data_IF_907001247081
#
_entry.id   IF_907001247081
#
_cell.length_a   1.000
_cell.length_b   1.000
_cell.length_c   1.000
_cell.angle_alpha   90.00
_cell.angle_beta   90.00
_cell.angle_gamma   90.00
#
_symmetry.space_group_name_H-M   'P 1'
#
loop_
_entity.id
_entity.type
_entity.pdbx_description
1 polymer ?
#
# COMPACT_ATOMS: atom_id res chain seq x y z
N UNK A 1 -1.79 9.04 2.08
CA UNK A 1 -2.17 8.10 3.54
C UNK A 1 -1.03 8.86 4.72
N UNK A 2 -1.37 9.21 5.59
CA UNK A 2 -0.69 9.74 6.75
C UNK A 2 -0.09 9.20 7.32
N UNK A 3 -0.14 8.08 7.91
CA UNK A 3 0.10 6.80 9.00
C UNK A 3 0.12 7.71 10.37
N UNK A 4 -1.20 7.25 10.54
CA UNK A 4 -1.67 8.73 12.57
C UNK A 4 -0.21 8.16 13.25
N UNK A 5 0.22 8.88 13.85
CA UNK A 5 1.70 9.08 14.85
C UNK A 5 0.90 8.45 15.90
N UNK A 6 -0.40 8.28 16.25
CA UNK A 6 -0.62 7.96 17.68
C UNK A 6 -0.94 6.06 17.35
N UNK A 7 -1.49 5.89 16.05
CA UNK A 7 -1.13 4.94 15.69
C UNK A 7 -0.04 4.01 15.59
N UNK A 8 0.91 4.43 14.98
CA UNK A 8 2.31 4.11 15.14
C UNK A 8 3.19 3.72 16.32
N UNK A 9 2.49 4.78 16.84
CA UNK A 9 3.45 4.63 18.57
C UNK A 9 2.43 3.20 19.22
N UNK A 10 1.42 3.00 19.36
CA UNK A 10 0.46 2.13 19.73
C UNK A 10 1.26 0.53 19.15
N UNK A 11 1.28 0.73 17.49
CA UNK A 11 2.19 -0.57 17.00
C UNK A 11 3.17 -0.82 17.68
N UNK A 12 4.11 0.50 17.87
CA UNK A 12 5.54 -0.40 18.34
C UNK A 12 5.74 -0.05 20.23
N UNK A 13 4.93 0.33 20.63
CA UNK A 13 4.66 -0.11 22.18
C UNK A 13 4.53 -1.84 22.44
N UNK A 14 4.16 -2.36 21.39
CA UNK A 14 4.39 -3.89 21.07
C UNK A 14 5.65 -4.29 21.51
N UNK A 15 5.96 -5.19 22.89
CA UNK A 15 7.44 -5.66 23.25
C UNK A 15 7.91 -6.94 22.26
N UNK A 16 6.74 -7.49 21.69
CA UNK A 16 6.66 -8.26 21.18
C UNK A 16 7.40 -8.13 19.49
N UNK A 17 7.64 -7.45 19.43
CA UNK A 17 7.71 -6.81 17.80
C UNK A 17 8.99 -6.05 18.05
N UNK A 18 9.28 -5.36 18.99
CA UNK A 18 10.52 -4.05 19.20
C UNK A 18 11.21 -4.90 20.29
N UNK A 19 12.16 -5.67 20.52
CA UNK A 19 12.51 -6.33 21.66
C UNK A 19 13.61 -5.04 22.18
N UNK A 20 14.51 -5.42 21.91
CA UNK A 20 15.35 -4.20 21.63
C UNK A 20 14.62 -2.86 21.70
N UNK A 21 14.85 -2.07 22.46
CA UNK A 21 14.36 -0.57 23.11
C UNK A 21 15.76 0.96 23.23
N UNK A 22 16.30 0.34 21.76
CA UNK A 22 17.57 1.70 21.48
C UNK A 22 17.20 2.83 21.63
N UNK A 23 15.56 3.18 21.03
CA UNK A 23 15.63 4.26 20.69
C UNK A 23 14.22 4.48 21.50
N UNK A 24 13.34 5.62 21.83
CA UNK A 24 12.19 5.74 22.64
C UNK A 24 11.03 5.13 21.37
N UNK A 25 9.61 4.88 21.48
CA UNK A 25 8.64 4.64 20.74
C UNK A 25 8.07 5.52 19.31
N UNK A 26 8.40 6.87 20.22
CA UNK A 26 7.98 7.73 19.45
C UNK A 26 8.86 8.25 18.21
N UNK A 27 10.24 7.96 18.53
CA UNK A 27 11.12 8.12 17.42
C UNK A 27 11.04 7.34 16.71
N UNK A 28 10.70 6.46 16.68
CA UNK A 28 10.63 5.12 15.78
C UNK A 28 9.39 5.39 14.90
N UNK A 29 8.05 5.84 15.23
CA UNK A 29 6.81 6.23 14.88
C UNK A 29 7.20 7.62 14.05
N UNK A 30 8.10 8.45 14.33
CA UNK A 30 8.04 9.71 14.17
C UNK A 30 8.90 9.13 12.70
N UNK A 31 9.89 8.45 13.26
CA UNK A 31 10.77 8.35 11.80
C UNK A 31 9.62 7.48 10.50
N UNK A 32 8.95 6.38 10.95
CA UNK A 32 8.38 6.27 9.59
C UNK A 32 7.43 7.07 9.50
N UNK A 33 6.41 8.02 9.89
CA UNK A 33 5.77 8.92 9.38
C UNK A 33 6.48 9.66 8.80
N UNK A 34 7.88 10.39 9.25
CA UNK A 34 8.72 11.28 8.43
C UNK A 34 8.69 10.64 6.90
N UNK A 35 9.54 9.91 6.98
CA UNK A 35 9.85 8.66 5.45
C UNK A 35 8.73 8.60 4.92
N UNK A 36 7.34 8.32 5.41
CA UNK A 36 6.17 8.13 4.99
C UNK A 36 5.25 9.25 3.98
N UNK A 37 5.78 10.53 5.25
CA UNK A 37 5.58 11.79 4.02
C UNK A 37 6.47 12.01 2.85
N UNK A 38 7.26 11.54 2.53
CA UNK A 38 8.02 11.60 1.13
C UNK A 38 9.44 12.12 1.91
N UNK A 39 10.18 12.50 2.78
CA UNK A 39 11.18 12.44 3.12
C UNK A 39 12.29 11.17 2.82
N UNK A 40 13.84 11.46 2.35
CA UNK A 40 14.17 10.19 2.14
C UNK A 40 14.83 9.85 3.12
N UNK A 41 15.28 8.45 3.33
CA UNK A 41 15.88 7.98 4.57
C UNK A 41 17.12 9.15 5.43
N UNK A 42 17.66 9.23 4.09
CA UNK A 42 19.25 9.92 5.15
C UNK A 42 18.26 11.22 5.10
N UNK A 43 17.55 12.30 4.67
CA UNK A 43 17.17 13.52 5.34
C UNK A 43 16.28 13.22 6.64
N UNK A 44 15.71 12.16 6.53
CA UNK A 44 14.96 11.77 8.25
C UNK A 44 16.28 11.58 9.15
N UNK A 45 17.24 11.20 8.79
CA UNK A 45 18.36 10.83 9.74
C UNK A 45 19.10 12.19 10.20
N UNK A 46 19.26 12.82 9.12
CA UNK A 46 19.25 14.32 9.01
C UNK A 46 19.02 14.96 10.56
N UNK A 47 17.61 15.19 10.46
CA UNK A 47 16.50 15.73 11.24
C UNK A 47 16.78 15.07 12.67
N UNK A 48 16.68 13.86 12.64
CA UNK A 48 17.10 13.27 13.78
C UNK A 48 18.42 13.44 14.44
N UNK A 49 19.38 13.62 13.89
CA UNK A 49 20.95 14.55 14.02
C UNK A 49 20.56 16.10 14.51
N UNK A 50 20.10 16.53 14.14
CA UNK A 50 19.77 18.20 14.11
C UNK A 50 19.02 18.36 15.78
N UNK A 51 18.27 16.98 15.88
CA UNK A 51 17.74 17.26 17.17
C UNK A 51 18.45 16.07 18.42
N UNK A 52 19.49 16.03 18.03
CA UNK A 52 20.70 15.10 19.13
C UNK A 52 20.73 13.81 19.48
N UNK A 53 19.84 12.95 18.26
CA UNK A 53 19.81 12.00 17.99
C UNK A 53 20.30 10.71 16.97
N UNK A 54 21.36 10.07 17.02
CA UNK A 54 22.02 9.46 15.96
C UNK A 54 21.43 8.57 15.82
N UNK A 55 20.42 8.74 14.69
CA UNK A 55 19.54 7.18 14.44
C UNK A 55 19.56 7.37 12.57
N UNK A 56 20.50 6.20 12.65
CA UNK A 56 21.22 5.61 11.21
C UNK A 56 19.56 5.64 9.62
N UNK A 57 19.89 5.60 8.63
CA UNK A 57 19.11 5.70 7.70
C UNK A 57 18.55 4.13 7.72
N UNK A 58 19.78 3.30 7.93
CA UNK A 58 19.59 1.70 8.33
C UNK A 58 18.18 1.15 9.23
N UNK A 59 18.38 1.87 10.49
CA UNK A 59 17.59 1.86 11.39
C UNK A 59 16.04 2.09 11.34
N UNK A 60 16.07 3.42 10.28
CA UNK A 60 14.63 3.82 10.33
C UNK A 60 14.58 2.86 8.71
N UNK A 61 15.29 2.66 7.78
CA UNK A 61 14.41 1.44 6.84
C UNK A 61 13.98 0.46 7.60
N UNK A 62 14.33 -0.53 8.57
CA UNK A 62 14.16 -1.45 9.31
C UNK A 62 13.52 -1.54 10.21
N UNK A 63 12.72 -0.08 10.41
CA UNK A 63 11.11 0.26 11.38
C UNK A 63 10.36 0.66 10.08
N UNK A 64 10.76 1.16 9.19
CA UNK A 64 9.77 1.36 8.29
C UNK A 64 9.32 -0.39 7.58
N UNK A 65 10.19 -1.27 7.08
CA UNK A 65 10.07 -2.36 6.70
C UNK A 65 9.10 -3.44 7.87
N UNK A 66 9.13 -3.08 9.31
CA UNK A 66 8.76 -3.76 9.93
C UNK A 66 6.97 -3.16 10.39
N UNK A 67 7.12 -1.60 10.45
CA UNK A 67 5.64 -1.35 10.56
C UNK A 67 5.04 -1.69 9.36
N UNK A 68 5.51 -1.90 8.06
CA UNK A 68 4.95 -2.06 6.84
C UNK A 68 4.78 -3.43 6.88
N UNK A 69 5.32 -4.61 7.59
CA UNK A 69 4.52 -5.91 8.18
C UNK A 69 3.31 -5.61 8.85
N UNK A 70 3.33 -5.07 9.90
CA UNK A 70 2.36 -5.36 10.51
C UNK A 70 0.86 -4.31 9.82
N UNK A 71 1.22 -3.19 9.29
CA UNK A 71 0.43 -2.72 8.91
C UNK A 71 -0.38 -3.33 7.01
N UNK A 72 0.37 -4.33 6.77
CA UNK A 72 -0.02 -5.53 5.82
C UNK A 72 -0.60 -6.16 6.09
N UNK A 73 -0.99 -6.46 7.18
CA UNK A 73 -2.03 -7.59 7.60
C UNK A 73 -3.20 -6.78 7.57
N UNK A 74 -3.65 -8.22 6.49
CA UNK A 74 -5.21 -7.57 6.25
C UNK A 74 -6.36 -8.34 6.64
N UNK A 75 -6.82 -8.54 7.47
CA UNK A 75 -7.56 -9.31 8.11
C UNK A 75 -8.82 -9.62 7.48
N UNK A 76 -9.02 -10.80 7.31
CA UNK A 76 -10.34 -11.32 6.68
C UNK A 76 -11.61 -10.71 7.18
N UNK A 77 -12.59 -10.28 6.47
CA UNK A 77 -13.63 -9.24 6.73
C UNK A 77 -14.31 -9.47 6.17
N UNK A 78 -16.00 -8.90 6.33
CA UNK A 78 -17.06 -8.85 5.33
C UNK A 78 -16.98 -7.66 4.96
N UNK A 79 -16.87 -7.08 3.78
CA UNK A 79 -17.11 -6.21 2.84
C UNK A 79 -17.85 -6.42 2.01
N UNK A 80 -18.79 -5.01 1.73
CA UNK A 80 -19.31 -4.73 0.67
C UNK A 80 -19.09 -4.40 -0.41
N UNK A 81 -18.57 -3.12 -0.92
CA UNK A 81 -17.95 -2.71 -2.14
C UNK A 81 -16.59 -2.67 -2.03
N UNK A 82 -16.26 -2.88 -3.04
CA UNK A 82 -14.20 -2.76 -3.86
C UNK A 82 -14.28 -2.23 -5.02
N UNK A 83 -13.81 -1.22 -5.20
CA UNK A 83 -13.21 -0.50 -6.10
C UNK A 83 -11.93 -1.61 -6.63
N UNK A 84 -11.67 -1.94 -7.58
CA UNK A 84 -10.53 -2.59 -8.26
C UNK A 84 -10.39 -1.83 -9.44
N UNK A 85 -8.95 -1.81 -9.38
CA UNK A 85 -8.62 -0.46 -10.90
C UNK A 85 -6.72 -1.29 -11.18
N UNK A 86 -6.27 -1.03 -11.94
CA UNK A 86 -4.67 -1.40 -12.56
C UNK A 86 -4.17 0.03 -13.19
N UNK A 87 -3.08 0.32 -12.77
CA UNK A 87 -1.88 1.27 -13.11
C UNK A 87 -0.99 0.76 -13.66
N UNK A 88 -0.51 1.37 -15.29
CA UNK A 88 1.03 1.19 -15.19
C UNK A 88 1.88 2.26 -14.59
N UNK A 89 3.20 1.39 -14.10
CA UNK A 89 4.00 1.99 -12.95
C UNK A 89 5.35 2.25 -13.87
N UNK A 90 6.32 2.79 -13.70
CA UNK A 90 7.68 2.71 -14.21
C UNK A 90 8.57 2.55 -13.01
N UNK A 91 9.64 1.17 -13.63
CA UNK A 91 10.46 1.29 -12.45
C UNK A 91 11.73 1.71 -13.60
N UNK A 92 13.14 2.38 -13.14
CA UNK A 92 13.94 2.71 -13.74
C UNK A 92 14.51 2.02 -14.59
N UNK A 93 13.88 0.77 -15.11
CA UNK A 93 14.33 0.19 -16.03
C UNK A 93 12.97 -0.55 -17.09
N UNK A 94 11.79 -0.48 -16.29
CA UNK A 94 10.89 -1.62 -16.94
C UNK A 94 9.19 -1.25 -16.90
N UNK A 95 8.38 -0.97 -17.10
CA UNK A 95 7.31 -1.20 -17.18
C UNK A 95 6.60 -2.23 -16.68
N UNK A 96 5.88 -2.27 -15.73
CA UNK A 96 5.18 -2.88 -14.63
C UNK A 96 3.55 -2.18 -14.39
N UNK A 97 2.93 -2.89 -13.94
CA UNK A 97 1.31 -3.33 -13.73
C UNK A 97 0.72 -3.26 -12.07
N UNK A 98 0.43 -2.48 -11.72
CA UNK A 98 -0.25 -2.30 -10.34
C UNK A 98 -1.77 -2.38 -10.36
N UNK A 99 -2.13 -3.63 -10.02
CA UNK A 99 -3.55 -3.41 -9.58
C UNK A 99 -4.08 -3.73 -7.94
N UNK A 100 -4.66 -3.00 -8.02
CA UNK A 100 -5.28 -2.80 -6.39
C UNK A 100 -6.93 -2.74 -5.95
N UNK A 101 -7.09 -3.30 -4.97
CA UNK A 101 -8.50 -3.22 -4.41
C UNK A 101 -8.48 -2.13 -3.37
N UNK A 102 -9.73 -1.54 -3.13
CA UNK A 102 -9.92 -0.70 -2.00
C UNK A 102 -11.48 -0.83 -1.71
N UNK A 103 -11.84 -1.09 -0.19
CA UNK A 103 -12.91 -1.24 -0.21
C UNK A 103 -13.74 0.35 -0.18
N UNK A 104 -15.16 0.61 -0.81
CA UNK A 104 -15.27 1.92 -1.03
C UNK A 104 -15.66 2.88 0.18
N UNK A 105 -16.05 2.17 1.16
CA UNK A 105 -16.70 3.09 2.64
C UNK A 105 -15.72 2.88 3.20
N UNK A 106 -15.06 2.02 3.88
CA UNK A 106 -13.76 2.20 4.61
C UNK A 106 -12.00 2.86 3.91
N UNK A 107 -12.29 3.20 2.68
CA UNK A 107 -11.27 3.11 2.07
C UNK A 107 -10.18 2.38 2.31
N UNK A 108 -9.92 1.56 3.16
CA UNK A 108 -8.91 0.39 3.59
C UNK A 108 -8.58 -0.09 1.79
N UNK A 109 -7.11 -0.07 1.36
CA UNK A 109 -6.88 -1.47 0.89
C UNK A 109 -6.97 -2.72 1.13
N UNK A 110 -7.24 -2.96 0.44
CA UNK A 110 -7.81 -4.82 0.27
C UNK A 110 -6.53 -5.96 0.05
N UNK A 111 -6.16 -5.13 -1.33
CA UNK A 111 -5.32 -5.73 -2.27
C UNK A 111 -4.36 -5.27 -3.31
N UNK A 112 -3.22 -5.33 -2.94
CA UNK A 112 -2.18 -4.64 -4.02
C UNK A 112 -1.36 -6.26 -4.83
N UNK A 113 -1.44 -6.56 -5.87
CA UNK A 113 -0.22 -6.63 -6.86
C UNK A 113 0.07 -6.59 -7.99
N UNK A 114 1.41 -6.54 -7.85
CA UNK A 114 2.18 -6.19 -9.01
C UNK A 114 2.89 -7.26 -9.80
N UNK A 115 2.64 -6.89 -11.28
CA UNK A 115 2.84 -7.62 -12.59
C UNK A 115 3.86 -7.19 -13.59
N UNK A 116 4.16 -8.06 -14.34
CA UNK A 116 5.01 -7.26 -15.47
C UNK A 116 3.67 -7.27 -16.80
N UNK A 117 2.84 -8.19 -16.88
CA UNK A 117 1.26 -7.47 -18.25
C UNK A 117 0.05 -7.98 -17.55
N UNK A 118 -0.73 -7.51 -17.88
CA UNK A 118 -2.12 -7.16 -17.89
C UNK A 118 -3.31 -8.61 -18.35
N UNK A 119 -2.72 -9.51 -18.06
CA UNK A 119 -3.45 -10.69 -18.66
C UNK A 119 -4.05 -11.57 -17.93
N UNK A 120 -4.77 -12.50 -18.52
CA UNK A 120 -5.71 -13.49 -17.62
C UNK A 120 -5.36 -13.72 -16.28
N UNK A 121 -4.10 -14.33 -16.28
CA UNK A 121 -3.77 -14.98 -15.35
C UNK A 121 -2.76 -14.01 -13.97
N UNK A 122 -2.52 -12.93 -14.19
CA UNK A 122 -2.31 -12.21 -13.31
C UNK A 122 -3.57 -11.36 -13.24
N UNK A 123 -4.47 -11.20 -13.72
CA UNK A 123 -6.03 -10.81 -12.90
C UNK A 123 -6.14 -12.23 -12.06
N UNK A 124 -6.46 -13.05 -12.53
CA UNK A 124 -6.93 -14.19 -11.42
C UNK A 124 -6.33 -14.00 -10.50
N UNK A 125 -5.09 -14.08 -10.11
CA UNK A 125 -4.00 -14.14 -8.88
C UNK A 125 -4.51 -13.01 -7.94
N UNK A 126 -4.58 -11.40 -9.00
CA UNK A 126 -4.74 -10.63 -8.13
C UNK A 126 -6.69 -10.79 -7.51
N UNK A 127 -7.63 -11.16 -8.57
CA UNK A 127 -8.58 -11.21 -7.90
C UNK A 127 -8.80 -12.47 -6.69
N UNK A 128 -7.99 -13.34 -6.49
CA UNK A 128 -8.09 -14.58 -5.69
C UNK A 128 -7.70 -13.71 -4.25
N UNK A 129 -6.62 -13.02 -4.29
CA UNK A 129 -5.83 -12.47 -2.98
C UNK A 129 -7.22 -11.23 -2.72
N UNK A 130 -8.09 -10.85 -4.06
CA UNK A 130 -8.99 -9.65 -2.94
C UNK A 130 -10.46 -10.99 -2.04
N UNK A 131 -10.49 -11.87 -2.74
CA UNK A 131 -11.16 -13.09 -2.14
C UNK A 131 -10.88 -13.09 -0.74
N UNK A 132 -9.32 -13.84 -1.09
CA UNK A 132 -8.87 -14.47 0.80
C UNK A 132 -8.70 -13.62 0.93
N UNK A 133 -9.30 -12.10 1.28
CA UNK A 133 -9.69 -11.21 2.29
C UNK A 133 -10.55 -10.99 2.27
N UNK A 134 -11.35 -11.52 1.99
CA UNK A 134 -13.13 -11.02 1.97
C UNK A 134 -13.90 -12.35 2.49
N UNK A 135 -14.49 -12.55 3.80
CA UNK A 135 -15.13 -13.68 4.25
C UNK A 135 -16.63 -13.58 3.52
N UNK A 136 -16.78 -13.01 2.92
CA UNK A 136 -18.17 -12.63 1.77
C UNK A 136 -17.95 -13.09 0.66
N UNK A 137 -18.59 -12.29 -0.42
CA UNK A 137 -18.55 -12.23 -1.72
C UNK A 137 -19.40 -10.61 -1.67
N UNK A 138 -18.23 -9.69 -2.19
CA UNK A 138 -18.54 -8.65 -2.22
C UNK A 138 -18.48 -7.94 -3.61
N UNK A 139 -19.26 -7.05 -3.87
CA UNK A 139 -19.62 -6.35 -5.29
C UNK A 139 -17.90 -5.90 -6.01
N UNK A 140 -17.26 -6.38 -6.81
CA UNK A 140 -16.40 -5.76 -7.53
C UNK A 140 -16.86 -4.39 -8.37
N UNK A 141 -16.48 -2.83 -8.34
CA UNK A 141 -16.02 -2.30 -9.26
C UNK A 141 -14.80 -2.31 -9.98
N UNK A 142 -15.31 -2.48 -11.39
CA UNK A 142 -13.80 -2.37 -12.33
C UNK A 142 -14.36 -1.75 -13.02
N UNK A 143 -13.54 -1.31 -14.15
CA UNK A 143 -13.58 -0.55 -15.47
C UNK A 143 -14.34 -1.96 -16.64
N UNK A 144 -14.58 -1.49 -17.78
CA UNK A 144 -14.34 -1.50 -18.84
C UNK A 144 -13.77 -2.53 -19.54
N UNK A 145 -12.44 -3.00 -19.00
CA UNK A 145 -11.64 -4.08 -19.54
C UNK A 145 -12.19 -5.53 -19.53
N UNK A 146 -11.72 -5.94 -20.34
CA UNK A 146 -12.42 -7.37 -20.99
C UNK A 146 -11.58 -8.63 -20.04
N UNK A 147 -10.57 -8.21 -19.63
CA UNK A 147 -9.54 -9.19 -18.42
C UNK A 147 -10.03 -9.35 -17.52
N UNK A 148 -11.23 -8.61 -16.83
CA UNK A 148 -12.07 -8.89 -15.47
C UNK A 148 -13.44 -9.65 -15.74
N UNK A 149 -13.92 -9.71 -16.79
CA UNK A 149 -14.76 -10.85 -16.92
C UNK A 149 -14.85 -12.17 -16.64
N UNK A 150 -13.97 -12.76 -17.10
CA UNK A 150 -13.80 -14.18 -17.23
C UNK A 150 -13.53 -14.47 -15.67
N UNK A 151 -12.30 -14.03 -15.25
CA UNK A 151 -11.95 -14.29 -13.91
C UNK A 151 -12.78 -14.11 -12.52
N UNK A 152 -13.70 -13.16 -12.77
CA UNK A 152 -14.68 -12.68 -11.75
C UNK A 152 -15.85 -13.37 -11.72
N UNK A 153 -16.18 -14.46 -13.14
CA UNK A 153 -16.89 -15.01 -13.17
C UNK A 153 -16.64 -16.43 -12.50
N UNK A 154 -15.35 -16.89 -12.78
CA UNK A 154 -14.84 -18.01 -12.69
C UNK A 154 -14.53 -17.98 -10.92
N UNK A 155 -14.56 -16.93 -10.34
CA UNK A 155 -14.35 -17.12 -8.91
C UNK A 155 -15.86 -16.27 -7.99
N UNK A 156 -16.78 -16.93 -8.87
CA UNK A 156 -18.20 -16.52 -8.47
C UNK A 156 -18.40 -15.25 -7.81
N UNK A 157 -17.64 -14.33 -8.14
CA UNK A 157 -17.76 -13.24 -7.76
C UNK A 157 -18.38 -11.51 -8.36
N UNK A 158 -19.49 -10.89 -7.64
CA UNK A 158 -20.19 -10.18 -8.47
C UNK A 158 -19.58 -8.85 -9.18
N UNK A 159 -19.83 -8.58 -9.97
CA UNK A 159 -19.44 -7.53 -10.93
C UNK A 159 -20.15 -6.21 -11.26
N UNK A 160 -19.86 -5.30 -10.88
CA UNK A 160 -20.98 -3.95 -11.46
C UNK A 160 -19.56 -3.23 -12.41
N UNK A 161 -20.43 -3.11 -13.52
CA UNK A 161 -19.50 -2.29 -14.78
C UNK A 161 -19.63 -0.79 -14.17
N UNK A 162 -18.54 -0.37 -13.58
CA UNK A 162 -18.86 1.55 -13.71
C UNK A 162 -18.06 2.36 -14.11
N UNK A 163 -18.12 3.58 -14.86
CA UNK A 163 -17.24 4.07 -15.42
C UNK A 163 -16.83 4.99 -14.57
N UNK A 164 -17.94 5.75 -13.46
CA UNK A 164 -17.81 6.84 -12.82
C UNK A 164 -18.11 7.39 -11.32
N UNK A 165 -17.33 7.55 -10.41
CA UNK A 165 -18.04 7.64 -8.90
C UNK A 165 -17.12 6.84 -7.94
N UNK A 166 -17.63 5.63 -7.87
CA UNK A 166 -17.07 4.76 -6.59
C UNK A 166 -15.45 4.02 -6.81
N UNK A 167 -15.30 4.12 -8.26
CA UNK A 167 -13.85 4.29 -8.67
C UNK A 167 -12.67 5.34 -8.20
N UNK A 168 -13.71 6.46 -8.23
CA UNK A 168 -12.25 7.60 -7.87
C UNK A 168 -11.36 7.30 -6.86
N UNK A 169 -11.89 6.52 -5.77
CA UNK A 169 -11.16 6.16 -4.74
C UNK A 169 -10.12 5.55 -5.18
N UNK A 170 -9.96 4.64 -5.96
CA UNK A 170 -8.90 3.73 -6.20
C UNK A 170 -7.81 4.65 -7.04
N UNK A 171 -8.39 5.20 -7.89
CA UNK A 171 -7.68 6.38 -9.35
C UNK A 171 -6.77 7.50 -7.98
N UNK A 172 -7.33 7.94 -7.31
CA UNK A 172 -6.86 9.26 -6.41
C UNK A 172 -5.73 8.21 -5.61
N UNK A 173 -6.28 6.93 -5.33
CA UNK A 173 -4.62 6.66 -4.74
C UNK A 173 -3.50 6.25 -5.82
N UNK A 174 -3.71 5.69 -6.82
CA UNK A 174 -3.05 5.02 -7.53
C UNK A 174 -2.16 6.88 -7.93
N UNK A 175 -2.85 8.02 -8.10
CA UNK A 175 -1.93 9.51 -8.20
C UNK A 175 -1.37 9.66 -7.00
N UNK A 176 -1.57 9.67 -5.50
CA UNK A 176 -0.63 9.66 -4.41
C UNK A 176 0.26 8.58 -4.75
N UNK A 177 0.52 7.22 -4.81
CA UNK A 177 1.29 6.12 -4.89
C UNK A 177 2.13 6.95 -6.16
N UNK A 178 2.09 7.36 -7.16
CA UNK A 178 2.33 7.64 -8.48
C UNK A 178 3.39 9.00 -8.50
N UNK A 179 2.62 9.92 -7.52
CA UNK A 179 3.82 11.09 -6.69
C UNK A 179 4.73 10.92 -5.97
N UNK A 180 4.43 9.76 -5.15
CA UNK A 180 5.88 9.37 -4.26
C UNK A 180 6.50 8.13 -4.94
N UNK A 181 6.40 7.65 -6.21
CA UNK A 181 6.86 6.84 -6.73
C UNK A 181 8.25 7.75 -7.71
N UNK A 182 7.54 9.00 -8.19
CA UNK A 182 8.28 10.04 -8.35
C UNK A 182 8.85 10.73 -7.74
N UNK A 183 9.40 10.81 -6.50
CA UNK A 183 9.85 11.29 -5.55
C UNK A 183 10.76 10.32 -5.21
N UNK A 184 11.11 8.97 -5.19
CA UNK A 184 12.01 8.19 -5.37
C UNK A 184 12.65 7.92 -6.48
N UNK A 185 12.20 7.83 -7.40
CA UNK A 185 12.60 7.83 -9.33
C UNK A 185 13.70 8.68 -9.30
N UNK A 186 14.01 9.89 -8.85
CA UNK A 186 14.65 10.64 -9.00
C UNK A 186 16.48 9.94 -8.78
N UNK A 187 16.81 10.04 -10.06
CA UNK A 187 18.57 9.59 -10.45
C UNK A 187 19.07 10.42 -9.74
N UNK A 188 20.05 10.63 -8.29
CA UNK A 188 20.60 11.12 -8.32
C UNK A 188 22.23 10.90 -9.00
N UNK A 189 22.48 11.74 -10.13
CA UNK A 189 23.69 11.76 -10.88
C UNK A 189 24.94 11.43 -10.43
N UNK A 190 24.93 10.04 -10.11
CA UNK A 190 26.81 9.56 -9.61
C UNK A 190 27.85 10.53 -10.23
#
# INVERSE_FOLDING_TARGET
>A
MGVDLAHLIKLFSDRSIFPRCRFPVWVKALAVRLYSEGLSLRRVSEVFSELGLNVSYESIRIWFHKAGCMLSYISRRRRGFIAVDEAVIYSLARRAYLWAAREVRTKEVIAIHLSSGRGLGECIKFIEAVKDACSNKPTLYTDRAGWYEWPIRLLGMRRRKKTFGRRNIVESWFSKLKRRIRQFNVCFPT
#
